data_IF_993658822929
#
_entry.id   IF_993658822929
#
_cell.length_a   1.000
_cell.length_b   1.000
_cell.length_c   1.000
_cell.angle_alpha   90.00
_cell.angle_beta   90.00
_cell.angle_gamma   90.00
#
_symmetry.space_group_name_H-M   'P 1'
#
loop_
_entity.id
_entity.type
_entity.pdbx_description
1 polymer ?
#
# COMPACT_ATOMS: atom_id res chain seq x y z
N UNK A 1 12.09 19.17 -0.54
CA UNK A 1 11.05 17.79 -0.96
C UNK A 1 10.09 18.38 -1.79
N UNK A 2 9.90 17.09 -2.76
CA UNK A 2 9.50 17.48 -4.25
C UNK A 2 8.93 16.19 -4.50
N UNK A 3 8.90 15.28 -3.78
CA UNK A 3 8.54 13.66 -3.70
C UNK A 3 6.70 13.94 -3.68
N UNK A 4 5.93 14.66 -2.82
CA UNK A 4 5.06 14.26 -1.99
C UNK A 4 4.08 15.49 -2.76
N UNK A 5 2.73 14.74 -2.95
CA UNK A 5 1.76 15.92 -3.52
C UNK A 5 1.75 17.18 -2.39
N UNK A 6 1.23 18.44 -3.26
CA UNK A 6 0.08 19.32 -2.25
C UNK A 6 -1.11 19.14 -2.29
N UNK A 7 -1.43 19.79 -1.06
CA UNK A 7 -2.88 19.40 -1.03
C UNK A 7 -3.92 19.90 -2.44
N UNK A 8 -3.58 21.10 -3.09
CA UNK A 8 -4.27 22.07 -3.97
C UNK A 8 -4.04 21.80 -5.41
N UNK A 9 -2.71 20.61 -5.33
CA UNK A 9 -2.60 20.62 -7.12
C UNK A 9 -2.98 18.92 -7.57
N UNK A 10 -3.65 18.73 -8.35
CA UNK A 10 -3.84 17.82 -8.95
C UNK A 10 -2.79 16.94 -10.29
N UNK A 11 -1.17 17.57 -9.85
CA UNK A 11 0.07 17.11 -10.89
C UNK A 11 -0.03 16.26 -10.23
N UNK A 12 0.02 14.94 -10.99
CA UNK A 12 0.43 13.73 -10.69
C UNK A 12 1.95 13.18 -12.17
N UNK A 13 3.09 12.43 -11.66
CA UNK A 13 3.58 11.62 -12.33
C UNK A 13 3.77 10.34 -12.48
N UNK A 14 4.24 9.22 -13.23
CA UNK A 14 4.54 7.81 -12.75
C UNK A 14 5.93 7.63 -12.09
N UNK A 15 5.35 6.91 -10.75
CA UNK A 15 6.28 6.69 -9.75
C UNK A 15 5.99 4.97 -9.00
N UNK A 16 7.15 4.33 -9.58
CA UNK A 16 7.34 2.53 -9.29
C UNK A 16 5.72 1.92 -10.37
N UNK A 17 5.87 3.07 -11.49
CA UNK A 17 4.77 2.44 -12.70
C UNK A 17 3.13 2.44 -12.57
N UNK A 18 3.11 3.69 -11.28
CA UNK A 18 2.22 4.36 -10.84
C UNK A 18 1.78 5.23 -11.01
N UNK A 19 0.46 6.76 -11.33
CA UNK A 19 0.47 7.98 -11.12
C UNK A 19 0.79 8.19 -9.81
N UNK A 20 1.46 8.80 -9.23
CA UNK A 20 1.53 9.49 -8.07
C UNK A 20 1.29 10.73 -8.25
N UNK A 21 0.50 11.62 -7.08
CA UNK A 21 0.54 12.94 -7.38
C UNK A 21 1.76 13.68 -6.15
N UNK A 22 2.69 14.33 -7.18
CA UNK A 22 3.62 15.25 -7.00
C UNK A 22 3.55 16.94 -7.06
N UNK A 23 4.40 17.23 -6.18
CA UNK A 23 4.92 19.05 -6.71
C UNK A 23 5.01 19.10 -7.71
N UNK A 24 5.18 19.76 -8.35
CA UNK A 24 5.45 20.20 -9.84
C UNK A 24 6.47 21.49 -9.45
N UNK A 25 6.57 22.05 -8.53
CA UNK A 25 7.55 22.61 -7.98
C UNK A 25 9.06 23.00 -8.65
N UNK A 26 9.63 21.49 -8.04
CA UNK A 26 10.75 21.69 -8.67
C UNK A 26 11.38 21.75 -10.18
N UNK A 27 10.57 20.91 -11.27
CA UNK A 27 10.09 21.47 -12.77
C UNK A 27 9.89 22.88 -12.86
N UNK A 28 9.04 23.64 -11.64
CA UNK A 28 8.24 25.06 -12.40
C UNK A 28 9.44 25.70 -11.96
N UNK A 29 10.53 25.76 -10.97
CA UNK A 29 11.38 27.00 -10.25
C UNK A 29 12.80 26.14 -11.41
N UNK A 30 12.67 25.49 -11.65
CA UNK A 30 13.81 25.14 -12.74
C UNK A 30 13.73 25.52 -14.31
N UNK A 31 12.64 25.69 -14.59
CA UNK A 31 12.05 25.99 -16.13
C UNK A 31 12.00 27.56 -16.04
N UNK A 32 11.45 28.47 -14.73
CA UNK A 32 11.27 29.59 -14.75
C UNK A 32 12.69 30.60 -14.61
N UNK A 33 13.72 29.64 -13.93
CA UNK A 33 14.85 30.48 -13.69
C UNK A 33 16.34 29.73 -14.40
N UNK A 34 15.78 28.75 -15.46
CA UNK A 34 17.05 28.83 -16.26
C UNK A 34 18.19 27.74 -15.26
N UNK A 35 17.48 27.26 -14.16
CA UNK A 35 18.68 26.79 -13.02
C UNK A 35 18.33 25.18 -13.35
N UNK A 36 19.20 23.77 -13.20
CA UNK A 36 19.60 22.90 -12.98
C UNK A 36 18.57 22.04 -11.84
N UNK A 37 18.32 20.93 -11.59
CA UNK A 37 17.90 20.22 -10.62
C UNK A 37 18.78 19.28 -10.40
N UNK A 38 18.82 19.08 -8.84
CA UNK A 38 19.87 18.03 -8.51
C UNK A 38 19.33 17.09 -7.37
N UNK A 39 19.00 16.02 -7.82
CA UNK A 39 18.43 15.25 -7.00
C UNK A 39 19.21 14.55 -5.60
N UNK A 40 18.99 14.96 -4.88
CA UNK A 40 20.15 14.77 -3.69
C UNK A 40 19.37 13.11 -3.18
N UNK A 41 19.87 12.20 -2.41
CA UNK A 41 19.45 11.37 -1.52
C UNK A 41 20.15 11.01 -0.57
N UNK A 42 19.87 10.45 0.43
CA UNK A 42 20.61 9.75 1.61
C UNK A 42 20.02 8.67 2.33
N UNK A 43 20.92 8.20 2.32
CA UNK A 43 21.14 6.84 3.00
C UNK A 43 21.94 6.60 4.13
N UNK A 44 21.28 5.50 5.07
CA UNK A 44 21.97 5.35 6.22
C UNK A 44 23.12 4.06 6.39
N UNK A 45 24.05 4.16 6.79
CA UNK A 45 24.95 2.81 6.76
C UNK A 45 26.02 3.01 7.59
N UNK A 46 25.77 1.76 8.45
CA UNK A 46 26.75 1.73 9.71
C UNK A 46 27.06 2.87 10.67
N UNK A 47 25.80 3.20 10.78
CA UNK A 47 25.34 4.67 11.86
C UNK A 47 26.07 6.18 11.17
N UNK A 48 26.14 6.35 9.98
CA UNK A 48 26.46 7.18 9.42
C UNK A 48 25.24 7.75 8.10
N UNK A 49 25.40 8.36 7.52
CA UNK A 49 24.66 8.94 6.41
C UNK A 49 25.64 9.78 5.14
N UNK A 50 25.29 8.61 4.34
CA UNK A 50 26.15 9.08 3.03
C UNK A 50 24.89 9.51 2.24
N UNK A 51 25.55 10.57 1.18
CA UNK A 51 24.27 11.61 0.51
C UNK A 51 24.70 11.22 -0.94
N UNK A 52 24.64 11.50 -1.72
CA UNK A 52 24.26 10.95 -3.47
C UNK A 52 23.60 12.13 -4.11
N UNK A 53 24.13 12.67 -4.91
CA UNK A 53 23.96 13.52 -5.78
C UNK A 53 24.12 13.35 -7.35
N UNK A 54 22.66 13.48 -7.75
CA UNK A 54 22.74 13.46 -9.58
C UNK A 54 23.39 14.24 -10.09
N UNK A 55 23.50 14.03 -11.37
CA UNK A 55 23.96 14.23 -12.19
C UNK A 55 22.81 15.74 -12.49
N UNK A 56 23.22 16.87 -12.99
CA UNK A 56 22.29 18.33 -13.55
C UNK A 56 21.22 17.95 -14.37
N UNK A 57 19.90 17.70 -13.52
CA UNK A 57 18.92 17.89 -14.95
C UNK A 57 18.58 19.30 -15.50
N UNK A 58 18.86 19.88 -16.40
CA UNK A 58 18.96 21.07 -17.06
C UNK A 58 17.64 21.34 -17.73
N UNK A 59 16.88 22.16 -17.44
CA UNK A 59 15.73 22.76 -18.12
C UNK A 59 15.92 23.12 -19.57
N UNK A 60 15.31 22.93 -20.76
CA UNK A 60 14.96 23.34 -21.91
C UNK A 60 14.43 24.45 -22.43
N UNK A 61 14.19 25.74 -21.74
CA UNK A 61 13.64 26.62 -22.46
C UNK A 61 13.14 26.79 -23.63
N UNK A 62 13.73 26.45 -24.85
CA UNK A 62 12.82 25.80 -26.34
C UNK A 62 11.46 25.06 -26.06
N UNK A 63 11.48 24.35 -25.31
CA UNK A 63 10.56 23.19 -25.04
C UNK A 63 9.53 23.61 -25.01
N UNK A 64 7.94 23.46 -25.23
CA UNK A 64 6.63 24.06 -24.37
C UNK A 64 6.55 23.71 -22.84
N UNK A 65 6.27 24.91 -22.15
CA UNK A 65 6.46 24.63 -20.81
C UNK A 65 5.98 23.34 -19.97
N UNK A 66 4.27 22.68 -20.37
CA UNK A 66 3.85 22.01 -19.65
C UNK A 66 4.85 20.71 -20.51
N UNK A 67 5.09 20.37 -21.38
CA UNK A 67 6.19 19.36 -22.11
C UNK A 67 7.35 18.85 -21.15
N UNK A 68 7.66 20.20 -20.64
CA UNK A 68 9.19 20.37 -20.24
C UNK A 68 9.00 19.91 -18.45
N UNK A 69 7.86 20.83 -17.72
CA UNK A 69 7.35 20.53 -16.75
C UNK A 69 7.58 18.97 -16.76
N UNK A 70 6.67 18.01 -17.47
CA UNK A 70 6.47 16.73 -17.61
C UNK A 70 7.74 16.21 -17.64
N UNK A 71 8.81 16.52 -18.45
CA UNK A 71 9.88 15.71 -18.78
C UNK A 71 11.04 15.78 -17.11
N UNK A 72 10.98 17.16 -16.60
CA UNK A 72 12.14 17.31 -15.65
C UNK A 72 11.80 16.72 -14.38
N UNK A 73 9.93 16.54 -14.28
CA UNK A 73 9.43 15.43 -12.84
C UNK A 73 10.11 14.27 -13.30
N UNK A 74 10.06 13.75 -14.59
CA UNK A 74 9.43 12.35 -14.82
C UNK A 74 11.39 11.88 -14.77
N UNK A 75 12.02 12.57 -15.37
CA UNK A 75 13.71 12.31 -14.43
C UNK A 75 14.07 12.45 -13.08
N UNK A 76 13.22 13.79 -12.52
CA UNK A 76 13.36 13.43 -10.76
C UNK A 76 12.98 11.85 -10.49
N UNK A 77 11.98 11.69 -10.66
CA UNK A 77 11.01 10.71 -9.83
C UNK A 77 11.69 9.51 -10.36
N UNK A 78 12.45 9.15 -11.59
CA UNK A 78 13.02 8.26 -12.24
C UNK A 78 14.58 8.29 -11.01
N UNK A 79 15.09 9.07 -10.90
CA UNK A 79 16.51 8.92 -10.07
C UNK A 79 16.14 8.38 -8.83
N UNK A 80 14.96 9.19 -8.10
CA UNK A 80 14.50 9.20 -6.76
C UNK A 80 13.88 7.22 -6.47
N UNK A 81 13.69 6.76 -7.98
CA UNK A 81 12.71 5.33 -7.90
C UNK A 81 14.43 4.39 -7.46
N UNK A 82 15.49 4.54 -8.67
CA UNK A 82 16.44 3.90 -8.29
C UNK A 82 17.56 4.07 -6.63
N UNK A 83 17.68 5.06 -6.30
CA UNK A 83 17.74 5.42 -4.93
C UNK A 83 16.98 4.52 -3.96
N UNK A 84 15.52 4.49 -4.00
CA UNK A 84 14.88 3.83 -3.42
C UNK A 84 14.74 2.13 -3.35
N UNK A 85 15.15 2.02 -4.79
CA UNK A 85 15.05 0.73 -5.04
C UNK A 85 16.66 -0.19 -4.47
N UNK A 86 17.96 0.79 -4.70
CA UNK A 86 18.92 0.41 -3.58
C UNK A 86 18.65 0.05 -1.97
N UNK A 87 17.88 0.46 -1.80
CA UNK A 87 17.64 0.51 0.33
C UNK A 87 15.83 1.08 0.10
N UNK A 88 15.03 0.10 -0.13
CA UNK A 88 13.47 0.19 0.08
C UNK A 88 13.16 0.42 1.58
N UNK A 89 13.72 0.02 2.89
CA UNK A 89 13.09 -0.34 3.83
C UNK A 89 13.90 0.97 4.56
N UNK A 90 14.60 1.72 4.03
CA UNK A 90 15.22 3.47 4.92
C UNK A 90 14.09 4.51 3.94
N UNK A 91 13.03 4.15 3.08
CA UNK A 91 12.36 5.20 2.20
C UNK A 91 11.12 5.63 3.44
N UNK A 92 10.49 6.38 3.74
CA UNK A 92 9.75 6.72 4.70
C UNK A 92 8.11 6.61 4.05
N UNK A 93 7.87 5.13 3.83
CA UNK A 93 6.40 4.54 3.59
C UNK A 93 5.51 4.95 4.07
N UNK A 94 5.56 5.69 5.33
CA UNK A 94 4.47 6.34 6.05
C UNK A 94 3.29 6.72 5.35
N UNK A 95 3.58 7.14 4.61
CA UNK A 95 2.42 8.46 3.52
C UNK A 95 1.76 7.12 2.57
N UNK A 96 0.30 7.32 2.58
CA UNK A 96 -0.36 6.58 0.82
C UNK A 96 -0.15 7.45 -0.11
N UNK A 97 1.20 6.66 -0.85
CA UNK A 97 1.46 7.27 -1.72
C UNK A 97 1.01 7.20 -2.78
N UNK A 98 -0.18 6.52 -3.35
CA UNK A 98 -1.04 6.68 -4.35
C UNK A 98 -2.56 6.28 -3.63
N UNK A 99 -2.33 7.42 -2.49
CA UNK A 99 -3.38 7.54 -2.11
C UNK A 99 -4.96 8.08 -2.84
N UNK A 100 -4.85 8.02 -3.69
CA UNK A 100 -5.63 9.11 -4.89
C UNK A 100 -6.26 7.68 -5.90
N UNK A 101 -5.20 6.84 -5.96
CA UNK A 101 -5.66 5.39 -6.80
C UNK A 101 -6.21 4.68 -5.37
N UNK A 102 -6.90 5.00 -4.47
CA UNK A 102 -7.23 4.08 -3.90
C UNK A 102 -9.19 3.75 -3.61
N UNK A 103 -9.48 2.77 -3.90
CA UNK A 103 -10.78 2.88 -4.04
C UNK A 103 -11.76 3.64 -3.11
N UNK A 104 -12.04 4.76 -3.77
CA UNK A 104 -13.13 6.02 -3.26
C UNK A 104 -14.30 4.74 -2.68
N UNK A 105 -14.82 4.05 -3.02
CA UNK A 105 -15.99 3.00 -2.79
C UNK A 105 -15.80 2.22 -1.06
N UNK A 106 -14.47 1.82 -0.65
CA UNK A 106 -13.96 1.94 0.68
C UNK A 106 -14.26 3.09 1.13
N UNK A 107 -14.80 2.62 3.00
CA UNK A 107 -14.61 3.36 4.23
C UNK A 107 -13.15 4.39 3.90
N UNK A 108 -13.33 5.15 4.92
CA UNK A 108 -12.21 6.27 5.17
C UNK A 108 -10.84 5.65 5.87
N UNK A 109 -11.87 4.73 7.30
CA UNK A 109 -10.64 3.88 7.84
C UNK A 109 -10.00 2.72 7.39
N UNK A 110 -10.84 2.18 6.21
CA UNK A 110 -9.82 1.42 5.38
C UNK A 110 -9.24 1.68 3.79
N UNK A 111 -8.90 3.07 4.04
CA UNK A 111 -7.89 3.52 2.25
C UNK A 111 -6.61 3.28 2.75
N UNK A 112 -5.96 2.15 2.49
CA UNK A 112 -4.73 2.00 2.91
C UNK A 112 -3.59 1.60 1.65
N UNK A 113 -3.17 1.46 1.73
CA UNK A 113 -1.67 0.85 0.01
C UNK A 113 -1.11 -0.60 0.92
N UNK A 114 -0.87 -0.49 2.04
CA UNK A 114 -0.25 -1.49 2.63
C UNK A 114 -1.08 -2.70 3.77
N UNK A 115 -1.53 -3.61 3.57
CA UNK A 115 -2.28 -4.65 4.15
C UNK A 115 -1.71 -6.32 4.40
N UNK A 116 -1.54 -6.59 5.44
CA UNK A 116 -1.71 -7.51 6.18
C UNK A 116 -2.65 -8.42 6.62
N UNK A 117 -2.31 -9.76 5.81
CA UNK A 117 -3.29 -10.80 5.75
C UNK A 117 -2.90 -11.89 6.65
N UNK A 118 -3.45 -12.46 7.72
CA UNK A 118 -3.00 -13.53 8.83
C UNK A 118 -3.74 -14.49 9.02
N UNK A 119 -3.66 -15.32 7.92
CA UNK A 119 -4.06 -16.85 7.70
C UNK A 119 -4.08 -17.76 9.13
N UNK A 120 -5.00 -18.64 9.23
CA UNK A 120 -5.19 -19.22 10.74
C UNK A 120 -4.26 -20.63 10.51
N UNK A 121 -3.96 -21.15 11.74
CA UNK A 121 -3.33 -22.33 11.30
C UNK A 121 -4.23 -23.58 11.18
N UNK A 122 -5.77 -23.80 11.87
CA UNK A 122 -6.64 -24.83 11.47
C UNK A 122 -7.82 -24.95 10.19
N UNK A 123 -7.28 -25.54 9.82
CA UNK A 123 -7.55 -26.20 8.04
C UNK A 123 -8.56 -25.71 7.85
N UNK A 124 -9.73 -25.95 8.42
CA UNK A 124 -11.48 -25.20 8.04
C UNK A 124 -11.49 -23.97 8.45
N UNK A 125 -10.69 -23.11 9.24
CA UNK A 125 -10.35 -22.31 8.97
C UNK A 125 -9.87 -21.14 8.07
N UNK A 126 -8.64 -22.13 7.76
CA UNK A 126 -7.87 -21.73 6.32
C UNK A 126 -8.33 -21.63 5.24
N UNK A 127 -8.95 -22.61 4.85
CA UNK A 127 -9.83 -22.54 3.83
C UNK A 127 -11.14 -21.78 3.63
N UNK A 128 -11.43 -21.61 4.93
CA UNK A 128 -12.55 -20.60 4.95
C UNK A 128 -11.58 -18.72 4.92
N UNK A 129 -10.50 -18.52 5.54
CA UNK A 129 -9.85 -17.39 4.91
C UNK A 129 -9.27 -16.92 3.53
N UNK A 130 -8.91 -18.67 3.00
CA UNK A 130 -8.31 -18.77 1.58
C UNK A 130 -9.56 -18.64 0.62
N UNK A 131 -10.68 -18.75 0.91
CA UNK A 131 -12.11 -18.05 -0.01
C UNK A 131 -11.94 -16.92 0.22
N UNK A 132 -11.87 -15.99 0.83
CA UNK A 132 -11.85 -14.38 1.06
C UNK A 132 -10.83 -13.60 0.52
N UNK A 133 -10.08 -14.40 -0.04
CA UNK A 133 -8.62 -13.36 -0.45
C UNK A 133 -9.07 -12.82 -1.61
N UNK A 134 -10.19 -13.95 -2.59
CA UNK A 134 -10.53 -13.16 -3.56
C UNK A 134 -11.30 -11.84 -3.70
N UNK A 135 -11.88 -11.74 -2.62
CA UNK A 135 -12.70 -10.70 -2.20
C UNK A 135 -11.61 -9.05 -1.77
N UNK A 136 -10.85 -10.00 -1.14
CA UNK A 136 -10.07 -8.76 -0.80
C UNK A 136 -8.88 -8.25 -1.98
N UNK A 137 -8.31 -8.75 -3.18
CA UNK A 137 -8.01 -8.69 -4.17
C UNK A 137 -9.37 -7.76 -4.59
N UNK A 138 -10.44 -8.09 -5.23
CA UNK A 138 -11.72 -7.25 -5.80
C UNK A 138 -11.80 -6.11 -5.13
N UNK A 139 -11.72 -6.17 -3.62
CA UNK A 139 -11.77 -4.70 -2.99
C UNK A 139 -10.63 -3.51 -2.90
N UNK A 140 -8.98 -4.22 -3.25
CA UNK A 140 -8.23 -3.73 -2.80
C UNK A 140 -7.31 -4.75 -4.49
N UNK A 141 -7.61 -3.80 -5.60
CA UNK A 141 -6.97 -4.03 -6.47
C UNK A 141 -5.81 -3.89 -6.97
N UNK A 142 -5.20 -2.60 -6.37
CA UNK A 142 -3.55 -2.31 -6.83
C UNK A 142 -2.72 -2.49 -5.57
N UNK A 143 -3.54 -2.65 -4.34
CA UNK A 143 -2.65 -2.46 -2.77
C UNK A 143 -1.91 -3.70 -2.50
N UNK A 144 -0.41 -3.17 -1.56
CA UNK A 144 0.10 -4.23 -1.28
C UNK A 144 -0.55 -5.43 -0.46
N UNK A 145 -0.13 -6.46 -0.70
CA UNK A 145 -0.63 -7.55 0.22
C UNK A 145 0.63 -8.17 0.99
N UNK A 146 0.78 -8.78 1.97
CA UNK A 146 1.86 -9.54 2.95
C UNK A 146 0.96 -10.50 3.58
N UNK A 147 1.17 -11.74 2.94
CA UNK A 147 0.23 -13.14 3.64
C UNK A 147 1.05 -13.40 4.67
N UNK A 148 0.57 -13.75 5.90
CA UNK A 148 1.22 -14.34 6.89
C UNK A 148 0.27 -15.92 6.51
N UNK A 149 1.31 -17.27 6.42
CA UNK A 149 0.68 -18.01 5.73
C UNK A 149 1.55 -19.51 6.64
N UNK A 150 0.75 -20.30 7.60
CA UNK A 150 0.74 -21.22 7.98
C UNK A 150 2.06 -22.54 7.35
N UNK A 151 3.35 -22.96 7.52
CA UNK A 151 4.00 -23.41 6.84
C UNK A 151 3.44 -24.68 6.33
N UNK A 152 2.53 -25.06 6.92
CA UNK A 152 1.97 -26.37 6.79
C UNK A 152 1.14 -26.47 5.64
N UNK A 153 0.52 -24.90 4.93
CA UNK A 153 -0.08 -24.63 3.73
C UNK A 153 0.74 -23.90 2.75
N UNK A 154 1.93 -24.12 2.98
CA UNK A 154 2.90 -23.41 1.65
C UNK A 154 2.42 -23.79 0.89
N UNK A 155 2.50 -24.86 0.08
CA UNK A 155 2.03 -25.79 -1.19
C UNK A 155 0.58 -24.96 -1.45
N UNK A 156 -0.21 -24.65 -0.83
CA UNK A 156 -1.51 -24.33 -1.36
C UNK A 156 -1.39 -23.23 -1.89
N UNK A 157 -2.19 -23.32 -3.33
CA UNK A 157 -2.43 -22.24 -4.24
C UNK A 157 -3.32 -20.78 -3.20
N UNK A 158 -2.33 -19.63 -3.45
CA UNK A 158 -2.82 -18.50 -3.10
C UNK A 158 -3.66 -17.64 -4.33
N UNK A 159 -4.73 -16.41 -4.53
CA UNK A 159 -5.38 -15.78 -5.30
C UNK A 159 -4.55 -14.55 -5.27
N UNK A 160 -3.86 -14.56 -4.09
CA UNK A 160 -2.88 -12.78 -4.10
C UNK A 160 -1.55 -13.71 -4.68
N UNK A 161 -1.39 -13.68 -5.87
CA UNK A 161 -0.08 -14.32 -6.61
C UNK A 161 1.25 -13.13 -6.27
N UNK A 162 0.81 -11.93 -6.31
CA UNK A 162 1.52 -10.65 -6.39
C UNK A 162 2.19 -10.00 -4.50
N UNK A 163 1.82 -11.03 -3.66
CA UNK A 163 1.65 -10.76 -2.35
C UNK A 163 2.93 -11.14 -1.99
N UNK A 164 3.67 -10.45 -0.64
CA UNK A 164 4.32 -10.89 -0.13
C UNK A 164 4.17 -12.37 0.79
N UNK A 165 4.95 -13.48 0.80
CA UNK A 165 4.92 -14.43 1.79
C UNK A 165 5.39 -14.57 3.53
N UNK A 166 4.90 -14.67 4.35
CA UNK A 166 5.61 -14.84 5.07
C UNK A 166 5.09 -16.00 5.75
N UNK A 167 5.95 -17.01 5.85
CA UNK A 167 5.49 -18.54 6.12
C UNK A 167 5.77 -18.52 8.30
N UNK A 168 5.00 -19.25 8.75
CA UNK A 168 5.31 -18.93 10.05
C UNK A 168 5.15 -20.51 10.69
N UNK A 169 5.40 -21.22 11.56
CA UNK A 169 5.40 -22.11 12.02
C UNK A 169 4.21 -22.56 13.63
N UNK A 170 4.78 -20.95 14.19
CA UNK A 170 3.89 -21.07 15.55
C UNK A 170 3.93 -19.51 15.56
N UNK A 171 2.25 -19.07 16.39
CA UNK A 171 1.86 -17.77 16.21
C UNK A 171 2.44 -16.78 16.81
N UNK A 172 3.87 -16.89 17.39
CA UNK A 172 4.48 -15.63 17.87
C UNK A 172 5.43 -15.06 16.62
N UNK A 173 5.67 -16.19 15.71
CA UNK A 173 7.18 -15.60 14.56
C UNK A 173 6.35 -14.56 13.87
N UNK A 174 4.32 -14.66 14.00
CA UNK A 174 3.51 -12.91 13.36
C UNK A 174 4.12 -12.07 13.78
N UNK A 175 4.90 -12.06 15.21
CA UNK A 175 5.01 -10.99 15.60
C UNK A 175 6.07 -10.07 15.79
N UNK A 176 6.37 -9.78 14.25
CA UNK A 176 7.69 -9.04 13.47
C UNK A 176 7.63 -7.75 14.52
N UNK A 177 8.94 -6.97 14.98
CA UNK A 177 8.86 -6.04 15.71
C UNK A 177 9.08 -4.60 14.58
N UNK A 178 9.58 -5.20 13.16
CA UNK A 178 9.84 -3.80 12.25
C UNK A 178 8.48 -4.51 10.91
N UNK A 179 7.56 -5.03 11.25
CA UNK A 179 6.91 -4.50 10.07
C UNK A 179 5.25 -3.90 10.59
N UNK A 180 5.20 -3.07 9.48
CA UNK A 180 4.52 -1.91 9.49
C UNK A 180 3.45 -2.24 8.58
N UNK A 181 3.06 -2.81 8.28
CA UNK A 181 1.47 -2.49 7.19
C UNK A 181 0.39 -1.68 8.04
N UNK A 182 -0.22 -1.20 7.32
CA UNK A 182 -1.17 0.08 7.28
C UNK A 182 -2.31 -0.14 7.76
N UNK A 183 -2.89 -1.77 7.51
CA UNK A 183 -3.97 -2.25 7.71
C UNK A 183 -3.73 -4.07 7.96
N UNK A 184 -3.85 -4.24 9.01
CA UNK A 184 -4.16 -5.76 9.35
C UNK A 184 -4.99 -6.44 9.50
N UNK A 185 -5.78 -7.59 9.00
CA UNK A 185 -7.15 -7.97 8.82
C UNK A 185 -6.31 -10.15 9.04
N UNK A 186 -7.01 -10.15 10.32
CA UNK A 186 -6.46 -11.92 10.89
C UNK A 186 -7.80 -12.21 11.02
N UNK A 187 -7.66 -13.80 11.13
CA UNK A 187 -8.07 -14.91 11.40
C UNK A 187 -7.38 -15.73 12.34
N UNK A 188 -6.68 -15.04 12.95
CA UNK A 188 -6.15 -15.86 13.58
C UNK A 188 -7.06 -15.59 15.26
N UNK A 189 -6.65 -16.60 15.89
CA UNK A 189 -7.06 -16.57 17.55
C UNK A 189 -6.26 -15.84 18.17
N UNK A 190 -4.97 -15.63 18.01
CA UNK A 190 -3.65 -15.31 18.72
C UNK A 190 -4.20 -13.63 19.56
N UNK A 191 -4.49 -14.00 20.70
CA UNK A 191 -4.58 -12.17 21.19
C UNK A 191 -3.88 -11.19 20.89
N UNK A 192 -2.34 -11.53 20.99
CA UNK A 192 -0.99 -10.98 20.96
C UNK A 192 -1.25 -9.85 19.53
N UNK A 193 -1.99 -10.52 18.31
CA UNK A 193 -1.44 -10.04 16.97
C UNK A 193 -2.00 -8.13 16.67
N UNK A 194 -3.49 -7.80 17.69
CA UNK A 194 -3.97 -6.91 17.84
C UNK A 194 -3.39 -5.77 18.27
N UNK A 195 -3.05 -5.72 19.57
CA UNK A 195 -1.64 -4.91 20.35
C UNK A 195 -0.49 -4.92 20.18
N UNK A 196 -0.06 -6.11 19.45
CA UNK A 196 1.23 -5.78 18.28
C UNK A 196 1.29 -4.96 17.56
N UNK A 197 0.77 -5.07 16.36
CA UNK A 197 0.79 -4.13 15.23
C UNK A 197 -0.16 -2.62 15.58
N UNK A 198 -0.69 -2.68 16.50
CA UNK A 198 -1.18 -1.43 17.11
C UNK A 198 -0.22 -0.41 17.64
N UNK A 199 0.77 -1.31 18.30
CA UNK A 199 2.13 -0.76 19.36
C UNK A 199 3.03 -0.51 18.12
N UNK A 200 2.88 -1.37 16.72
CA UNK A 200 3.79 -0.90 15.63
C UNK A 200 3.30 0.75 14.56
N UNK A 201 2.33 1.32 15.26
CA UNK A 201 1.81 2.15 14.76
C UNK A 201 0.81 1.85 13.48
N UNK A 202 0.36 0.51 13.10
CA UNK A 202 -0.70 0.10 12.38
C UNK A 202 -1.70 1.32 12.52
N UNK A 203 -2.59 1.18 11.37
CA UNK A 203 -3.68 2.42 11.50
C UNK A 203 -5.08 1.42 11.45
N UNK A 204 -5.23 0.32 12.04
CA UNK A 204 -6.22 -0.47 11.95
C UNK A 204 -5.99 -1.88 12.27
N UNK A 205 -6.34 -2.85 13.02
CA UNK A 205 -6.22 -4.20 13.17
C UNK A 205 -7.28 -4.85 13.57
N UNK A 206 -8.31 -5.50 12.88
CA UNK A 206 -9.23 -6.24 12.92
C UNK A 206 -9.22 -7.95 12.62
N UNK A 207 -9.61 -8.34 13.41
CA UNK A 207 -10.39 -9.79 13.45
C UNK A 207 -11.65 -9.72 12.38
N UNK A 208 -11.61 -11.01 11.86
CA UNK A 208 -12.43 -11.39 10.58
C UNK A 208 -13.71 -11.87 11.99
N UNK A 209 -13.86 -11.73 13.37
CA UNK A 209 -15.12 -11.65 13.96
C UNK A 209 -15.46 -10.50 14.19
N UNK A 210 -14.26 -9.33 14.13
CA UNK A 210 -14.80 -7.94 14.81
C UNK A 210 -15.52 -7.31 13.31
N UNK A 211 -14.95 -7.84 12.24
CA UNK A 211 -15.71 -7.09 10.58
C UNK A 211 -17.13 -7.84 11.04
N UNK A 212 -17.19 -8.86 11.46
CA UNK A 212 -18.49 -9.54 11.74
C UNK A 212 -19.24 -8.83 12.06
N UNK A 213 -19.03 -8.49 13.74
CA UNK A 213 -19.81 -7.24 14.39
C UNK A 213 -20.18 -6.35 14.05
N UNK A 214 -19.08 -5.52 12.66
CA UNK A 214 -19.60 -4.13 12.68
C UNK A 214 -20.00 -4.30 11.29
N UNK A 215 -20.86 -5.39 10.75
CA UNK A 215 -22.25 -5.54 9.65
C UNK A 215 -23.40 -5.33 10.30
N UNK A 216 -24.02 -4.76 9.69
CA UNK A 216 -25.93 -4.58 9.99
C UNK A 216 -26.36 -6.05 9.54
N UNK A 217 -25.29 -6.44 8.43
CA UNK A 217 -26.08 -7.38 7.89
C UNK A 217 -26.64 -8.85 8.96
N UNK A 218 -27.70 -9.76 8.21
CA UNK A 218 -28.22 -11.04 9.14
C UNK A 218 -27.14 -12.57 9.05
N UNK A 219 -26.91 -12.91 10.23
CA UNK A 219 -25.70 -14.05 10.53
C UNK A 219 -25.57 -14.67 9.29
N UNK A 220 -26.68 -15.00 8.41
CA UNK A 220 -26.87 -16.17 7.47
C UNK A 220 -26.15 -15.34 6.15
N UNK A 221 -26.09 -14.41 5.85
CA UNK A 221 -24.84 -13.42 5.28
C UNK A 221 -23.73 -13.90 4.43
N UNK A 222 -23.08 -14.39 3.38
CA UNK A 222 -22.11 -14.89 3.25
C UNK A 222 -20.84 -13.66 3.19
N UNK A 223 -19.94 -14.54 4.05
CA UNK A 223 -19.16 -13.83 4.63
C UNK A 223 -18.29 -13.10 4.12
N UNK A 224 -18.12 -13.57 2.19
CA UNK A 224 -17.67 -11.88 1.24
C UNK A 224 -18.33 -10.85 1.20
N UNK A 225 -19.78 -11.35 1.53
CA UNK A 225 -21.06 -10.15 1.01
C UNK A 225 -20.84 -9.38 2.76
N UNK A 226 -20.57 -10.10 3.87
CA UNK A 226 -19.92 -9.51 5.05
C UNK A 226 -18.89 -8.51 5.17
N UNK A 227 -17.69 -8.56 4.49
CA UNK A 227 -16.79 -8.23 4.12
C UNK A 227 -16.76 -6.70 3.44
N UNK A 228 -18.04 -6.97 2.04
CA UNK A 228 -18.23 -6.05 1.19
C UNK A 228 -18.87 -4.97 1.82
N UNK A 229 -20.16 -5.26 2.51
CA UNK A 229 -20.65 -4.40 3.63
C UNK A 229 -20.23 -3.79 4.54
N UNK A 230 -18.89 -4.43 5.44
CA UNK A 230 -18.46 -3.67 6.08
C UNK A 230 -17.07 -2.27 5.58
N UNK A 231 -16.45 -3.24 4.35
CA UNK A 231 -15.49 -1.91 3.90
C UNK A 231 -16.10 -1.19 3.11
N UNK A 232 -17.22 -1.16 2.46
CA UNK A 232 -17.43 -0.11 1.06
C UNK A 232 -18.07 1.07 1.78
N UNK A 233 -18.21 2.40 1.37
CA UNK A 233 -19.16 3.39 1.51
C UNK A 233 -20.83 2.63 1.11
N UNK A 234 -21.74 2.89 1.91
CA UNK A 234 -22.99 2.96 1.63
C UNK A 234 -23.24 2.56 0.19
N UNK A 235 -23.54 3.67 -0.66
CA UNK A 235 -23.63 3.68 -1.79
C UNK A 235 -22.85 2.88 -3.26
N UNK A 236 -21.95 1.84 -2.53
CA UNK A 236 -21.23 0.99 -3.21
C UNK A 236 -21.46 0.05 -2.88
N UNK A 237 -22.58 -0.29 -1.68
CA UNK A 237 -22.36 -2.12 -1.44
C UNK A 237 -23.13 -2.89 -2.50
N UNK A 238 -24.09 -2.42 -3.29
CA UNK A 238 -24.71 -2.77 -4.17
C UNK A 238 -24.22 -3.24 -5.30
N UNK A 239 -23.07 -2.53 -5.75
CA UNK A 239 -22.45 -2.49 -7.36
C UNK A 239 -21.67 -3.61 -7.36
N UNK A 240 -21.28 -4.57 -6.46
CA UNK A 240 -19.95 -5.58 -5.79
C UNK A 240 -20.97 -6.47 -6.35
N UNK A 241 -22.42 -7.03 -6.42
CA UNK A 241 -23.05 -8.11 -7.19
C UNK A 241 -22.56 -8.62 -8.43
N UNK A 242 -22.09 -7.47 -9.55
CA UNK A 242 -21.81 -7.64 -10.92
C UNK A 242 -20.35 -7.18 -10.68
N UNK A 243 -19.50 -8.11 -10.05
CA UNK A 243 -17.77 -8.08 -10.72
C UNK A 243 -17.88 -9.81 -10.97
N UNK A 244 -17.56 -9.65 -12.03
CA UNK A 244 -17.57 -11.03 -12.73
C UNK A 244 -16.65 -12.01 -11.80
N UNK A 245 -17.07 -13.30 -11.16
CA UNK A 245 -16.52 -14.34 -11.06
C UNK A 245 -14.92 -15.09 -12.01
N UNK A 246 -14.00 -14.17 -12.14
CA UNK A 246 -13.47 -14.69 -12.90
C UNK A 246 -11.96 -15.84 -12.51
#
# INVERSE_FOLDING_TARGET
VGDQGMPDSNFSSPFFGRRAWTSPLPALLSYRTGRPIFVCTLKREKGKYSTRYSDPIWPNPSDPYEKEVTRLMGALLHLLEESIRETPSQWLWIHNRWKQQLPGRLKRQFRHDSLALILPEKENSFLHALSLLSTFRALYPLEFFTLFVPERFKEHPLPLSDAELFFYRTPDEILLPNFLPKLVFHFSDNPRIKPHFLSLSAMGVYSFEELKKLSSLNQNAADSHILKHVLLTGDYINTLNHLPQE
#
